data_IF_894653709025
#
_entry.id   IF_894653709025
#
_cell.length_a   1.000
_cell.length_b   1.000
_cell.length_c   1.000
_cell.angle_alpha   90.00
_cell.angle_beta   90.00
_cell.angle_gamma   90.00
#
_symmetry.space_group_name_H-M   'P 1'
#
loop_
_entity.id
_entity.type
_entity.pdbx_description
1 polymer ?
#
# COMPACT_ATOMS: atom_id res chain seq x y z
N UNK A 1 -44.37 -23.20 59.17
CA UNK A 1 -43.02 -24.10 57.81
C UNK A 1 -43.29 -23.85 56.34
N UNK A 2 -42.06 -22.91 56.75
CA UNK A 2 -42.46 -22.08 55.39
C UNK A 2 -42.23 -23.45 53.63
N UNK A 3 -42.83 -23.63 52.48
CA UNK A 3 -42.24 -24.24 51.52
C UNK A 3 -42.34 -22.90 50.05
N UNK A 4 -41.22 -22.98 49.99
CA UNK A 4 -40.65 -21.88 49.14
C UNK A 4 -40.85 -22.47 47.41
N UNK A 5 -41.31 -21.70 46.58
CA UNK A 5 -42.27 -21.65 45.15
C UNK A 5 -41.48 -20.79 44.52
N UNK A 6 -40.40 -20.96 43.50
CA UNK A 6 -39.53 -20.14 42.82
C UNK A 6 -40.59 -19.81 41.23
N UNK A 7 -40.33 -18.57 40.86
CA UNK A 7 -40.79 -18.11 39.40
C UNK A 7 -40.45 -18.54 38.54
N UNK A 8 -40.88 -19.24 37.84
CA UNK A 8 -40.85 -19.87 36.64
C UNK A 8 -40.55 -18.21 35.82
N UNK A 9 -39.08 -18.07 35.24
CA UNK A 9 -38.69 -17.03 34.42
C UNK A 9 -38.63 -17.57 33.00
N UNK A 10 -40.16 -17.40 32.57
CA UNK A 10 -40.43 -17.72 31.24
C UNK A 10 -39.70 -16.61 30.28
N UNK A 11 -38.04 -17.43 29.74
CA UNK A 11 -37.50 -16.62 28.66
C UNK A 11 -38.47 -16.88 27.20
N UNK A 12 -38.88 -15.43 26.08
CA UNK A 12 -39.97 -15.64 25.08
C UNK A 12 -38.63 -16.13 24.19
N UNK A 13 -38.85 -17.82 23.60
CA UNK A 13 -37.81 -17.56 22.27
C UNK A 13 -38.94 -17.13 21.16
N UNK A 14 -38.64 -16.06 20.60
CA UNK A 14 -38.99 -15.41 19.74
C UNK A 14 -37.98 -15.92 18.70
N UNK A 15 -38.87 -17.60 17.42
CA UNK A 15 -38.71 -17.82 16.15
C UNK A 15 -39.15 -16.18 15.67
N UNK A 16 -37.51 -15.91 15.14
CA UNK A 16 -37.60 -14.59 14.44
C UNK A 16 -37.68 -15.51 12.40
N UNK A 17 -38.88 -15.67 12.20
CA UNK A 17 -38.55 -15.80 10.93
C UNK A 17 -38.01 -15.03 9.69
N UNK A 18 -37.26 -15.84 8.73
CA UNK A 18 -36.17 -14.94 8.22
C UNK A 18 -36.68 -14.34 6.87
N UNK A 19 -37.85 -14.63 6.64
CA UNK A 19 -38.50 -14.23 5.47
C UNK A 19 -38.91 -12.99 5.22
N UNK A 20 -39.14 -12.12 5.80
CA UNK A 20 -39.51 -10.70 5.80
C UNK A 20 -38.48 -9.76 6.71
N UNK A 21 -37.52 -9.58 5.22
CA UNK A 21 -36.73 -8.26 5.24
C UNK A 21 -37.11 -7.10 4.24
N UNK A 22 -38.85 -6.89 4.19
CA UNK A 22 -39.11 -5.54 4.17
C UNK A 22 -38.13 -4.78 3.70
N UNK A 23 -37.57 -4.13 2.98
CA UNK A 23 -36.50 -2.37 2.71
C UNK A 23 -37.71 -1.72 3.68
N UNK A 24 -37.32 -1.07 4.69
CA UNK A 24 -37.91 -0.17 5.69
C UNK A 24 -37.71 1.62 4.81
N UNK A 25 -38.43 2.44 4.75
CA UNK A 25 -37.75 4.05 4.37
C UNK A 25 -36.94 4.35 5.15
N UNK A 26 -35.96 5.24 5.41
CA UNK A 26 -35.15 5.64 5.93
C UNK A 26 -35.45 6.55 6.88
N UNK A 27 -37.12 7.03 6.94
CA UNK A 27 -37.27 8.14 8.10
C UNK A 27 -38.08 7.61 9.08
N UNK A 28 -38.55 5.89 9.49
CA UNK A 28 -38.42 5.17 10.56
C UNK A 28 -37.63 4.76 11.22
N UNK A 29 -36.03 5.08 10.61
CA UNK A 29 -35.38 4.15 11.64
C UNK A 29 -35.45 5.13 13.13
N UNK A 30 -35.10 5.06 14.19
CA UNK A 30 -35.07 5.81 15.89
C UNK A 30 -33.51 6.23 15.16
N UNK A 31 -33.84 7.77 16.06
CA UNK A 31 -32.73 9.06 16.07
C UNK A 31 -31.38 8.57 16.43
N UNK A 32 -31.37 7.32 16.94
CA UNK A 32 -29.76 6.60 16.92
C UNK A 32 -29.39 6.13 16.08
N UNK A 33 -29.75 6.06 14.67
CA UNK A 33 -29.49 5.36 13.43
C UNK A 33 -29.30 6.74 12.56
N UNK A 34 -29.66 8.22 12.84
CA UNK A 34 -29.72 9.24 11.74
C UNK A 34 -28.56 10.21 11.78
N UNK A 35 -27.65 9.76 13.06
CA UNK A 35 -26.40 11.10 13.05
C UNK A 35 -25.39 10.10 12.66
N UNK A 36 -25.11 9.51 11.48
CA UNK A 36 -23.64 9.60 10.86
C UNK A 36 -22.55 10.02 11.04
N UNK A 37 -22.36 10.99 11.86
CA UNK A 37 -21.05 11.35 13.11
C UNK A 37 -20.60 10.33 13.19
N UNK A 38 -19.45 9.43 12.87
CA UNK A 38 -18.65 8.48 13.04
C UNK A 38 -17.73 9.31 14.81
N UNK A 39 -18.46 9.01 15.58
CA UNK A 39 -17.96 9.90 16.89
C UNK A 39 -16.49 8.99 16.85
N UNK A 40 -15.25 9.09 16.51
CA UNK A 40 -13.76 8.94 16.62
C UNK A 40 -13.99 9.17 18.03
N UNK A 41 -13.35 8.77 19.22
CA UNK A 41 -13.14 8.85 20.47
C UNK A 41 -12.44 10.21 20.35
N UNK A 42 -12.03 10.89 21.20
CA UNK A 42 -10.90 11.68 21.63
C UNK A 42 -9.72 11.25 21.34
N UNK A 43 -8.44 12.16 20.80
CA UNK A 43 -7.64 11.95 20.42
C UNK A 43 -6.38 12.81 21.07
N UNK A 44 -5.51 12.37 21.99
CA UNK A 44 -4.17 13.25 21.93
C UNK A 44 -3.50 13.32 20.84
N UNK A 45 -3.11 14.44 20.47
CA UNK A 45 -1.80 15.29 19.64
C UNK A 45 -0.95 14.59 19.86
N UNK A 46 -0.47 13.98 21.01
CA UNK A 46 0.97 13.37 20.86
C UNK A 46 0.84 12.10 20.40
N UNK A 47 -0.30 11.05 20.41
CA UNK A 47 -1.06 10.19 20.05
C UNK A 47 -0.93 10.25 18.25
N UNK A 48 -1.51 11.03 17.64
CA UNK A 48 -1.66 11.08 16.49
C UNK A 48 -0.54 11.39 15.64
N UNK A 49 0.88 12.44 16.45
CA UNK A 49 2.25 12.16 16.06
C UNK A 49 3.04 11.44 15.82
N UNK A 50 2.70 9.86 16.88
CA UNK A 50 3.47 8.82 17.24
C UNK A 50 3.05 7.92 15.96
N UNK A 51 1.53 8.14 15.78
CA UNK A 51 1.10 6.72 14.68
C UNK A 51 1.56 7.47 13.54
N UNK A 52 1.84 9.10 13.30
CA UNK A 52 2.44 9.97 12.22
C UNK A 52 3.73 9.14 11.35
N UNK A 53 4.50 9.07 12.72
CA UNK A 53 5.77 8.53 12.49
C UNK A 53 5.87 7.18 12.51
N UNK A 54 5.28 6.83 13.53
CA UNK A 54 5.28 5.06 13.36
C UNK A 54 4.93 4.73 11.75
N UNK A 55 3.94 5.10 11.40
CA UNK A 55 3.12 4.65 10.05
C UNK A 55 3.98 5.01 8.57
N UNK A 56 4.52 6.12 9.17
CA UNK A 56 6.17 6.65 8.04
C UNK A 56 6.44 5.74 7.78
N UNK A 57 7.43 5.21 9.12
CA UNK A 57 9.10 4.19 9.06
C UNK A 57 8.04 2.81 8.47
N UNK A 58 7.29 2.53 9.19
CA UNK A 58 6.35 1.35 8.57
C UNK A 58 6.57 1.34 6.87
N UNK A 59 5.79 2.54 6.34
CA UNK A 59 5.66 2.85 4.51
C UNK A 59 7.35 2.59 4.43
N UNK A 60 8.23 3.14 4.87
CA UNK A 60 9.48 3.46 4.43
C UNK A 60 10.41 2.32 4.53
N UNK A 61 9.80 1.26 5.23
CA UNK A 61 10.82 0.18 5.19
C UNK A 61 9.79 -1.04 4.43
N UNK A 62 8.77 -1.40 4.11
CA UNK A 62 7.73 -2.26 3.54
C UNK A 62 8.09 -1.69 1.88
N UNK A 63 7.76 -0.25 1.46
CA UNK A 63 7.89 0.21 0.18
C UNK A 63 9.46 0.93 -0.01
N UNK A 64 9.66 1.40 0.27
CA UNK A 64 11.60 1.96 0.39
C UNK A 64 12.32 0.81 -0.19
N UNK A 65 12.51 -0.41 0.52
CA UNK A 65 13.12 -2.01 -0.58
C UNK A 65 12.41 -2.32 -1.71
N UNK A 66 11.52 -1.76 -2.12
CA UNK A 66 11.13 -2.33 -3.58
C UNK A 66 11.66 -1.42 -4.35
N UNK A 67 11.78 -0.02 -3.85
CA UNK A 67 11.86 0.65 -5.01
C UNK A 67 13.90 0.53 -4.81
N UNK A 68 14.34 0.15 -4.04
CA UNK A 68 15.77 0.00 -3.69
C UNK A 68 16.53 -1.38 -4.26
N UNK A 69 15.10 -2.68 -4.81
CA UNK A 69 15.73 -3.20 -5.50
C UNK A 69 16.57 -3.60 -7.14
N UNK A 70 16.44 -2.18 -7.25
CA UNK A 70 17.11 -1.79 -8.64
C UNK A 70 18.98 -2.05 -8.66
N UNK A 71 19.25 -2.15 -7.52
CA UNK A 71 20.29 -2.04 -6.50
C UNK A 71 20.96 -3.16 -6.70
N UNK A 72 19.76 -3.99 -6.05
CA UNK A 72 20.25 -5.49 -5.67
C UNK A 72 19.98 -6.57 -7.06
N UNK A 73 19.38 -5.86 -8.06
CA UNK A 73 19.36 -6.41 -9.23
C UNK A 73 20.39 -6.27 -9.90
N UNK A 74 21.24 -4.94 -10.14
CA UNK A 74 22.46 -4.20 -10.58
C UNK A 74 23.66 -5.55 -10.44
N UNK A 75 23.76 -5.39 -8.54
CA UNK A 75 24.37 -6.03 -7.99
C UNK A 75 24.82 -8.16 -8.82
N UNK A 76 23.56 -8.66 -8.72
CA UNK A 76 23.18 -9.69 -9.13
C UNK A 76 23.46 -10.17 -10.38
N UNK A 77 23.12 -8.84 -11.41
CA UNK A 77 23.62 -9.18 -12.85
C UNK A 77 25.20 -8.96 -13.48
N UNK A 78 25.93 -8.05 -12.38
CA UNK A 78 27.31 -7.48 -13.00
C UNK A 78 28.61 -7.88 -11.80
N UNK A 79 28.43 -8.21 -10.82
CA UNK A 79 29.23 -8.92 -9.76
C UNK A 79 29.41 -10.43 -10.05
N UNK A 80 30.97 -10.30 -9.82
CA UNK A 80 31.63 -11.72 -10.42
C UNK A 80 31.27 -12.84 -8.51
N UNK A 81 31.27 -11.46 -7.90
CA UNK A 81 30.67 -12.20 -6.30
C UNK A 81 29.83 -12.29 -5.98
N UNK A 82 28.55 -12.38 -6.84
CA UNK A 82 27.12 -12.42 -6.55
C UNK A 82 26.84 -13.92 -6.07
N UNK A 83 25.63 -13.57 -5.14
CA UNK A 83 25.26 -14.88 -4.47
C UNK A 83 24.50 -15.97 -5.56
N UNK A 84 24.27 -15.74 -6.45
CA UNK A 84 23.70 -16.20 -8.35
C UNK A 84 24.94 -17.24 -8.86
N UNK A 85 25.17 -18.03 -9.41
CA UNK A 85 25.51 -19.11 -10.44
C UNK A 85 25.59 -17.65 -11.55
N UNK A 86 26.83 -17.99 -12.06
CA UNK A 86 26.79 -17.14 -13.41
C UNK A 86 26.03 -17.49 -14.91
N UNK A 87 25.63 -18.59 -14.70
CA UNK A 87 24.62 -19.46 -15.38
C UNK A 87 22.67 -18.52 -15.24
N UNK A 88 22.59 -18.38 -13.59
CA UNK A 88 21.36 -17.49 -13.78
C UNK A 88 21.67 -16.18 -13.46
N UNK A 89 22.38 -15.69 -13.57
CA UNK A 89 22.70 -14.43 -13.20
C UNK A 89 22.27 -13.66 -15.36
N UNK A 90 22.74 -14.46 -16.12
CA UNK A 90 22.07 -14.05 -17.45
C UNK A 90 20.96 -13.81 -18.05
N UNK A 91 19.66 -14.36 -16.85
CA UNK A 91 18.96 -14.40 -16.91
C UNK A 91 18.35 -13.36 -16.32
N UNK A 92 18.55 -11.88 -17.06
CA UNK A 92 17.76 -10.72 -16.52
C UNK A 92 16.78 -10.62 -15.78
N UNK A 93 15.56 -11.24 -17.14
CA UNK A 93 14.45 -11.07 -16.94
C UNK A 93 14.05 -11.91 -15.81
N UNK A 94 14.32 -12.85 -15.52
CA UNK A 94 14.21 -13.81 -14.04
C UNK A 94 14.41 -12.93 -12.97
N UNK A 95 16.08 -12.62 -13.04
CA UNK A 95 16.31 -11.34 -12.08
C UNK A 95 15.68 -10.65 -11.22
N UNK A 96 15.05 -9.51 -12.76
CA UNK A 96 13.77 -8.43 -12.50
C UNK A 96 12.58 -8.83 -12.05
N UNK A 97 11.90 -10.09 -12.35
CA UNK A 97 10.96 -10.99 -11.73
C UNK A 97 10.99 -11.13 -10.09
N UNK A 98 12.04 -11.77 -9.47
CA UNK A 98 12.29 -11.25 -7.74
C UNK A 98 11.61 -10.21 -7.35
N UNK A 99 11.92 -8.77 -7.76
CA UNK A 99 11.47 -8.09 -7.17
C UNK A 99 10.43 -7.10 -7.08
N UNK A 100 9.93 -7.41 -8.81
CA UNK A 100 8.55 -7.29 -9.45
C UNK A 100 7.32 -7.97 -8.78
N UNK A 101 8.04 -9.13 -8.51
CA UNK A 101 7.14 -10.18 -7.60
C UNK A 101 6.69 -9.99 -6.39
N UNK A 102 8.02 -9.20 -5.47
CA UNK A 102 7.72 -8.96 -4.37
C UNK A 102 6.97 -7.52 -3.75
N UNK A 103 7.06 -6.98 -5.22
CA UNK A 103 6.25 -5.57 -5.08
C UNK A 103 4.80 -5.83 -5.48
N UNK A 104 4.79 -6.87 -6.46
CA UNK A 104 3.47 -7.39 -7.13
C UNK A 104 2.41 -7.63 -6.24
N UNK A 105 2.96 -8.36 -4.87
CA UNK A 105 2.57 -9.30 -3.95
C UNK A 105 2.40 -8.46 -2.25
N UNK A 106 3.12 -7.13 -2.62
CA UNK A 106 2.78 -6.23 -1.36
C UNK A 106 1.35 -5.44 -1.85
N UNK A 107 1.18 -5.20 -2.85
CA UNK A 107 -0.18 -4.54 -3.61
C UNK A 107 -1.44 -5.76 -3.33
N UNK A 108 -0.92 -6.76 -3.83
CA UNK A 108 -2.43 -7.46 -4.74
C UNK A 108 -2.74 -8.57 -2.99
N UNK A 109 -1.44 -8.65 -2.38
CA UNK A 109 -1.83 -8.85 -0.65
C UNK A 109 -2.98 -8.05 -0.31
N UNK A 110 -3.57 -7.33 -0.59
CA UNK A 110 -4.87 -6.20 -0.16
C UNK A 110 -5.79 -7.17 -0.16
N UNK A 111 -6.02 -7.93 -1.07
CA UNK A 111 -7.34 -8.83 -1.48
C UNK A 111 -7.73 -9.74 0.05
N UNK A 112 -6.04 -10.75 0.49
CA UNK A 112 -6.52 -11.69 1.45
C UNK A 112 -6.05 -11.01 2.87
N UNK A 113 -5.10 -10.30 2.88
CA UNK A 113 -4.74 -8.99 4.25
C UNK A 113 -6.07 -8.28 4.64
N UNK A 114 -7.09 -7.58 3.91
CA UNK A 114 -8.46 -6.91 4.35
C UNK A 114 -9.38 -7.30 4.81
N UNK A 115 -9.92 -8.69 4.29
CA UNK A 115 -10.52 -9.95 4.59
C UNK A 115 -10.41 -10.06 6.03
N UNK A 116 -9.04 -10.22 6.22
CA UNK A 116 -8.28 -11.00 7.40
C UNK A 116 -8.13 -10.22 8.47
N UNK A 117 -7.87 -8.98 8.29
CA UNK A 117 -8.27 -7.66 9.70
C UNK A 117 -9.74 -8.04 9.98
N UNK A 118 -10.87 -8.18 9.00
CA UNK A 118 -11.96 -8.00 9.55
C UNK A 118 -12.51 -9.21 10.43
N UNK A 119 -11.92 -10.16 9.89
CA UNK A 119 -12.32 -11.75 10.65
C UNK A 119 -11.93 -12.04 11.81
N UNK A 120 -10.40 -11.76 12.00
CA UNK A 120 -9.57 -12.00 13.54
C UNK A 120 -10.21 -11.07 14.62
N UNK A 121 -10.69 -11.54 15.80
CA UNK A 121 -11.62 -11.02 16.75
C UNK A 121 -10.13 -10.57 17.66
N UNK A 122 -10.47 -9.19 18.58
CA UNK A 122 -9.20 -8.14 19.03
C UNK A 122 -8.45 -7.38 18.19
N UNK A 123 -7.53 -7.48 18.99
CA UNK A 123 -6.17 -6.44 18.11
C UNK A 123 -5.21 -7.68 16.84
N UNK A 124 -6.29 -7.08 16.07
CA UNK A 124 -6.22 -7.94 14.65
C UNK A 124 -5.05 -7.49 13.78
N UNK A 125 -4.99 -5.88 13.91
CA UNK A 125 -4.28 -5.12 13.13
C UNK A 125 -2.50 -5.34 13.16
N UNK A 126 -2.27 -5.12 15.16
CA UNK A 126 -1.08 -5.53 15.90
C UNK A 126 -0.65 -6.84 15.74
N UNK A 127 -1.31 -8.04 15.70
CA UNK A 127 -1.09 -9.37 15.69
C UNK A 127 -0.75 -9.58 13.80
N UNK A 128 -0.73 -9.19 13.21
CA UNK A 128 -0.85 -9.25 11.52
C UNK A 128 0.14 -8.53 11.15
N UNK A 129 0.74 -7.14 11.96
CA UNK A 129 1.75 -6.83 11.32
C UNK A 129 2.88 -7.28 12.25
N UNK A 130 2.70 -7.78 13.73
CA UNK A 130 3.55 -8.32 13.71
C UNK A 130 4.18 -9.60 13.06
N UNK A 131 3.52 -10.20 12.81
CA UNK A 131 3.69 -11.73 12.01
C UNK A 131 4.51 -11.41 10.53
N UNK A 132 3.57 -10.22 9.53
CA UNK A 132 4.11 -9.46 8.63
C UNK A 132 5.28 -9.13 8.94
N UNK A 133 6.06 -8.51 10.01
CA UNK A 133 7.64 -7.88 10.52
C UNK A 133 8.34 -8.86 10.03
N UNK A 134 8.35 -10.43 11.34
CA UNK A 134 8.92 -11.14 11.18
C UNK A 134 9.13 -12.19 10.64
N UNK A 135 7.71 -12.63 8.92
CA UNK A 135 7.83 -13.45 8.29
C UNK A 135 9.06 -12.35 7.05
N UNK A 136 8.79 -10.80 7.10
CA UNK A 136 9.54 -9.95 6.25
C UNK A 136 11.05 -9.95 6.94
N UNK A 137 11.18 -9.91 7.82
CA UNK A 137 13.18 -9.93 8.15
C UNK A 137 13.36 -11.50 8.09
N UNK A 138 12.25 -12.71 8.02
CA UNK A 138 12.94 -14.08 7.52
C UNK A 138 13.13 -13.94 6.72
N UNK A 139 12.31 -13.42 5.33
CA UNK A 139 12.70 -13.13 4.52
C UNK A 139 14.07 -12.24 3.44
N UNK A 140 14.64 -11.57 4.38
CA UNK A 140 15.61 -11.01 4.02
C UNK A 140 17.15 -12.11 4.57
N UNK A 141 16.99 -12.83 6.09
CA UNK A 141 17.90 -13.44 6.29
C UNK A 141 18.13 -15.06 5.56
N UNK A 142 17.05 -15.67 5.21
CA UNK A 142 16.60 -16.58 4.10
C UNK A 142 17.22 -15.79 2.74
N UNK A 143 16.91 -14.69 2.04
CA UNK A 143 17.82 -14.58 1.04
C UNK A 143 19.03 -14.30 0.96
N UNK A 144 19.40 -13.62 2.40
CA UNK A 144 21.09 -14.13 2.56
C UNK A 144 22.00 -15.44 2.24
N UNK A 145 21.32 -16.02 2.74
CA UNK A 145 21.56 -17.83 2.54
C UNK A 145 21.63 -18.47 1.70
N UNK A 146 20.81 -17.82 0.54
CA UNK A 146 20.31 -18.55 -1.08
C UNK A 146 21.63 -18.81 -1.62
N UNK A 147 21.68 -19.81 -2.85
CA UNK A 147 22.80 -20.01 -3.27
C UNK A 147 21.82 -20.35 -5.09
N UNK A 148 20.68 -20.24 -5.56
CA UNK A 148 20.34 -20.46 -6.55
C UNK A 148 19.06 -19.52 -6.73
N UNK A 149 18.37 -18.75 -8.05
CA UNK A 149 17.75 -18.02 -8.09
C UNK A 149 16.23 -18.33 -8.06
N UNK A 150 16.08 -19.35 -7.85
CA UNK A 150 14.21 -19.99 -7.31
C UNK A 150 14.53 -19.51 -5.73
N UNK A 151 15.48 -19.79 -5.31
CA UNK A 151 15.27 -19.57 -3.76
C UNK A 151 15.40 -17.95 -3.46
N UNK A 152 15.49 -17.06 -3.94
CA UNK A 152 15.50 -15.43 -4.16
C UNK A 152 14.45 -15.26 -4.56
N UNK A 153 13.59 -16.07 -5.66
CA UNK A 153 12.12 -15.71 -5.95
C UNK A 153 11.39 -16.31 -4.54
N UNK A 154 11.65 -17.35 -3.98
CA UNK A 154 10.75 -17.53 -3.13
C UNK A 154 10.95 -16.44 -1.77
N UNK A 155 12.04 -16.30 -1.43
CA UNK A 155 12.01 -15.42 -0.41
C UNK A 155 12.06 -13.88 -0.86
N UNK A 156 12.80 -13.77 -1.58
CA UNK A 156 12.57 -11.82 -1.38
C UNK A 156 11.40 -11.51 -2.60
N UNK A 157 11.13 -12.55 -3.25
CA UNK A 157 9.48 -12.60 -3.97
C UNK A 157 8.29 -12.78 -3.19
N UNK A 158 8.43 -13.94 -2.68
CA UNK A 158 6.71 -14.32 -2.10
C UNK A 158 6.95 -14.00 -0.83
N UNK A 159 8.32 -14.39 -0.14
CA UNK A 159 7.97 -14.39 1.34
C UNK A 159 7.98 -13.29 1.97
N UNK A 160 9.05 -11.90 1.55
CA UNK A 160 8.65 -10.74 1.53
C UNK A 160 7.77 -10.24 0.89
N UNK A 161 7.02 -10.25 -0.38
CA UNK A 161 6.18 -9.81 -0.51
C UNK A 161 4.48 -10.06 0.02
N UNK A 162 4.82 -11.16 0.90
CA UNK A 162 3.45 -11.36 1.71
C UNK A 162 3.72 -10.87 3.32
N UNK A 163 5.10 -10.68 3.57
CA UNK A 163 5.45 -9.96 5.03
C UNK A 163 4.89 -8.65 4.71
N UNK A 164 5.19 -7.69 3.61
CA UNK A 164 5.26 -6.65 3.23
C UNK A 164 3.86 -6.07 3.29
N UNK A 165 2.84 -7.36 3.19
CA UNK A 165 1.68 -6.82 2.86
C UNK A 165 1.22 -6.96 3.90
N UNK A 166 1.37 -7.40 4.93
CA UNK A 166 0.88 -8.14 6.23
C UNK A 166 1.00 -6.89 7.13
N UNK A 167 2.04 -6.24 6.95
CA UNK A 167 2.30 -4.84 7.55
C UNK A 167 2.13 -3.86 7.13
N UNK A 168 1.78 -3.21 6.13
CA UNK A 168 1.56 -2.19 5.21
C UNK A 168 0.10 -1.51 5.11
N UNK A 169 -1.11 -3.00 4.94
CA UNK A 169 -2.21 -2.92 5.02
C UNK A 169 -2.91 -2.35 6.92
N UNK A 170 -2.50 -3.36 7.89
CA UNK A 170 -2.99 -2.70 8.88
C UNK A 170 -2.38 -1.23 9.53
N UNK A 171 -1.54 -0.77 9.51
CA UNK A 171 -0.58 0.49 9.41
C UNK A 171 -1.75 1.10 8.71
N UNK A 172 -1.49 1.05 7.47
CA UNK A 172 -2.28 2.08 6.40
C UNK A 172 -4.04 2.47 6.87
N UNK A 173 -4.74 1.11 7.00
CA UNK A 173 -5.73 1.21 7.07
C UNK A 173 -6.55 1.89 8.39
N UNK A 174 -6.01 2.04 9.70
CA UNK A 174 -6.04 2.63 10.93
C UNK A 174 -5.57 3.92 10.90
N UNK A 175 -4.34 4.18 10.33
CA UNK A 175 -3.72 5.64 10.31
C UNK A 175 -4.88 6.76 9.85
N UNK A 176 -5.93 6.68 8.92
CA UNK A 176 -7.34 7.74 8.34
C UNK A 176 -8.14 7.64 10.00
N UNK A 177 -8.20 7.00 10.75
CA UNK A 177 -9.01 7.02 11.97
C UNK A 177 -8.64 8.31 12.91
N UNK A 178 -7.27 8.16 12.70
CA UNK A 178 -6.55 9.40 14.08
C UNK A 178 -6.69 10.34 13.39
N UNK A 179 -7.14 11.17 12.28
CA UNK A 179 -6.82 12.29 12.11
C UNK A 179 -8.76 12.58 11.05
N UNK A 180 -9.30 13.92 11.69
CA UNK A 180 -10.42 13.69 11.21
C UNK A 180 -10.59 14.93 10.18
N UNK A 181 -9.58 16.24 10.55
CA UNK A 181 -10.08 17.42 9.57
C UNK A 181 -8.53 17.77 8.27
N UNK A 182 -7.69 16.72 8.79
CA UNK A 182 -6.69 16.70 7.91
C UNK A 182 -6.18 15.25 7.20
N UNK A 183 -6.83 14.51 6.81
CA UNK A 183 -7.03 12.86 6.73
C UNK A 183 -5.93 13.05 5.30
N UNK A 184 -6.36 13.61 4.34
CA UNK A 184 -5.12 13.55 2.80
C UNK A 184 -4.00 13.46 3.36
N UNK A 185 -3.22 15.11 4.31
CA UNK A 185 -2.31 16.07 4.29
C UNK A 185 -1.41 14.56 5.25
N UNK A 186 -2.03 14.11 5.85
CA UNK A 186 -1.44 12.89 7.29
C UNK A 186 -0.98 11.74 6.42
N UNK A 187 -2.12 11.09 5.21
CA UNK A 187 -1.73 10.33 4.72
C UNK A 187 -0.61 10.34 3.09
N UNK A 188 -0.71 11.65 2.58
CA UNK A 188 0.46 11.76 2.03
C UNK A 188 1.55 12.15 2.86
N UNK A 189 2.07 12.49 4.13
CA UNK A 189 3.14 12.50 4.71
C UNK A 189 3.48 10.79 4.74
N UNK A 190 2.57 9.94 5.52
CA UNK A 190 2.72 8.87 5.43
C UNK A 190 3.06 8.08 4.34
N UNK A 191 2.80 8.13 3.26
CA UNK A 191 3.14 7.58 1.91
C UNK A 191 4.20 8.23 1.40
N UNK A 192 4.79 9.35 1.66
CA UNK A 192 6.05 9.82 1.25
C UNK A 192 7.42 9.36 2.16
N UNK A 193 6.86 8.66 3.20
CA UNK A 193 7.70 7.78 3.59
C UNK A 193 8.43 6.43 2.85
N UNK A 194 7.78 6.19 1.40
CA UNK A 194 7.98 5.21 0.38
C UNK A 194 8.85 5.44 -0.25
N UNK A 195 8.86 7.00 -0.61
CA UNK A 195 10.33 7.85 -1.44
C UNK A 195 11.08 7.65 -0.78
N UNK A 196 11.04 8.71 0.42
CA UNK A 196 12.31 8.81 1.47
C UNK A 196 12.75 7.83 1.64
N UNK A 197 12.53 6.56 1.98
CA UNK A 197 12.68 5.32 1.90
C UNK A 197 13.61 4.73 1.23
N UNK A 198 13.08 4.61 -0.18
CA UNK A 198 13.98 4.58 -1.14
C UNK A 198 15.26 5.63 -1.50
N UNK A 199 15.25 6.75 -1.15
CA UNK A 199 16.23 7.61 -1.34
C UNK A 199 17.22 7.31 -0.78
N UNK A 200 17.14 6.83 0.87
CA UNK A 200 18.08 6.64 1.61
C UNK A 200 18.69 5.16 1.47
N UNK A 201 17.99 4.19 1.28
CA UNK A 201 17.88 2.68 1.31
C UNK A 201 18.89 2.65 0.16
N UNK A 202 18.72 2.83 -1.01
CA UNK A 202 19.15 2.35 -2.33
C UNK A 202 20.92 2.99 -2.27
N UNK A 203 21.35 4.18 -1.54
CA UNK A 203 22.92 4.66 -1.52
C UNK A 203 23.25 3.86 -0.31
N UNK A 204 22.87 3.46 0.62
CA UNK A 204 23.06 2.68 1.71
C UNK A 204 23.25 1.17 1.54
N UNK A 205 22.43 0.53 1.14
CA UNK A 205 22.33 -0.51 0.38
C UNK A 205 23.71 -1.26 -0.58
N UNK A 206 23.70 0.35 -1.61
CA UNK A 206 24.71 0.09 -2.62
C UNK A 206 26.08 0.12 -1.84
N UNK A 207 26.35 1.03 -1.16
CA UNK A 207 27.16 0.72 0.22
C UNK A 207 27.57 -0.27 0.60
N UNK A 208 26.98 -0.92 1.73
CA UNK A 208 26.92 -2.02 2.13
C UNK A 208 27.02 -3.25 1.41
N UNK A 209 26.68 -3.63 0.01
CA UNK A 209 27.02 -4.47 -0.85
C UNK A 209 28.60 -3.96 -1.40
N UNK A 210 29.03 -2.86 -1.61
CA UNK A 210 30.07 -2.83 -2.00
C UNK A 210 31.38 -3.11 -0.90
N UNK A 211 31.01 -3.04 0.07
CA UNK A 211 32.04 -3.18 1.46
C UNK A 211 31.74 -4.79 1.94
N UNK A 212 30.42 -5.05 2.70
CA UNK A 212 30.20 -6.39 2.91
C UNK A 212 29.72 -7.54 2.08
N UNK A 213 29.74 -6.95 0.92
CA UNK A 213 28.87 -8.17 0.26
C UNK A 213 27.65 -8.38 0.29
N UNK A 214 26.34 -9.38 -0.87
CA UNK A 214 25.31 -8.99 -0.45
C UNK A 214 24.77 -10.22 0.53
N UNK A 215 25.33 -10.62 1.18
CA UNK A 215 24.88 -11.95 2.43
C UNK A 215 24.90 -11.17 3.46
N UNK A 216 25.49 -10.57 3.50
CA UNK A 216 25.94 -9.70 5.22
C UNK A 216 25.16 -8.55 4.93
N UNK A 217 24.81 -7.67 3.53
CA UNK A 217 23.98 -6.70 3.13
C UNK A 217 22.47 -7.31 3.77
N UNK A 218 22.00 -7.99 3.52
CA UNK A 218 20.47 -9.06 3.48
C UNK A 218 19.73 -9.11 4.76
N UNK A 219 21.13 -9.71 5.22
CA UNK A 219 21.13 -10.14 6.93
C UNK A 219 20.86 -8.30 7.69
N UNK A 220 21.83 -7.58 7.57
CA UNK A 220 21.84 -5.88 8.11
C UNK A 220 20.32 -5.43 7.58
N UNK A 221 19.80 -6.06 6.86
CA UNK A 221 18.58 -5.33 5.96
C UNK A 221 17.77 -5.82 6.91
N UNK A 222 17.56 -7.34 7.33
CA UNK A 222 16.71 -8.50 8.27
C UNK A 222 17.03 -7.70 9.79
N UNK A 223 17.69 -7.65 10.04
CA UNK A 223 17.98 -7.16 11.41
C UNK A 223 17.37 -5.46 11.32
N UNK A 224 17.94 -4.65 10.49
CA UNK A 224 17.01 -2.84 9.95
C UNK A 224 15.58 -3.07 10.53
N UNK A 225 14.89 -4.12 9.55
CA UNK A 225 13.77 -4.22 9.50
C UNK A 225 12.89 -4.96 10.52
N UNK A 226 13.67 -5.53 11.69
CA UNK A 226 12.99 -5.71 13.13
C UNK A 226 13.38 -5.08 13.71
N UNK A 227 14.66 -4.29 13.77
CA UNK A 227 14.64 -3.22 15.14
C UNK A 227 13.65 -1.97 14.46
N UNK A 228 13.09 -1.53 13.09
CA UNK A 228 12.76 -0.41 12.95
C UNK A 228 10.83 -0.67 12.90
N UNK A 229 10.46 -1.37 12.61
CA UNK A 229 8.92 -2.59 11.86
C UNK A 229 8.95 -3.06 13.59
N UNK A 230 9.36 -3.78 13.97
CA UNK A 230 8.85 -4.61 15.30
C UNK A 230 8.01 -3.81 16.60
N UNK A 231 9.08 -2.53 16.85
CA UNK A 231 7.71 -1.41 17.72
C UNK A 231 6.83 -0.83 16.90
N UNK A 232 6.97 -0.52 15.62
CA UNK A 232 5.81 -0.43 15.07
C UNK A 232 4.51 -1.13 15.24
N UNK A 233 4.73 -2.11 14.68
CA UNK A 233 4.17 -3.14 14.40
C UNK A 233 3.39 -3.61 16.02
N UNK A 234 4.13 -3.59 16.76
CA UNK A 234 3.80 -4.23 18.40
C UNK A 234 2.85 -2.61 18.73
N UNK A 235 3.56 -1.16 18.61
CA UNK A 235 2.66 0.02 19.17
C UNK A 235 1.43 -0.19 18.25
N UNK A 236 0.97 -0.50 17.02
CA UNK A 236 0.17 -0.58 15.95
C UNK A 236 -1.20 -0.22 16.61
N UNK A 237 -1.91 0.93 16.70
CA UNK A 237 -3.37 1.59 17.44
C UNK A 237 -4.12 0.41 17.11
N UNK A 238 -4.98 -0.01 17.87
CA UNK A 238 -6.50 -0.80 17.41
C UNK A 238 -7.27 0.16 16.66
N UNK A 239 -7.75 -0.51 15.73
CA UNK A 239 -8.76 0.33 14.80
C UNK A 239 -10.07 1.04 16.01
N UNK A 240 -10.58 1.90 15.28
CA UNK A 240 -11.51 2.54 16.22
C UNK A 240 -12.87 2.79 15.52
N UNK A 241 -12.86 2.25 14.41
CA UNK A 241 -14.19 1.57 14.07
C UNK A 241 -15.19 0.91 14.38
N UNK A 242 -15.56 1.62 15.42
CA UNK A 242 -17.23 0.74 16.11
C UNK A 242 -17.78 -0.24 15.75
N UNK A 243 -17.77 0.15 14.39
CA UNK A 243 -18.82 -0.70 13.89
C UNK A 243 -17.71 -2.02 12.78
N UNK A 244 -17.59 -3.08 12.98
CA UNK A 244 -16.46 -3.86 12.07
C UNK A 244 -17.42 -4.15 10.36
N UNK A 245 -16.99 -3.19 9.64
CA UNK A 245 -17.56 -3.76 8.00
C UNK A 245 -17.33 -4.66 7.65
N UNK A 246 -17.95 -5.41 7.24
CA UNK A 246 -18.11 -6.96 6.64
C UNK A 246 -17.53 -6.47 5.53
N UNK A 247 -16.20 -6.67 5.06
CA UNK A 247 -15.72 -7.19 4.18
C UNK A 247 -15.99 -8.34 3.20
N UNK A 248 -16.94 -8.27 2.64
CA UNK A 248 -17.27 -9.37 1.94
C UNK A 248 -17.03 -8.96 0.22
N UNK A 249 -15.83 -9.94 -0.21
CA UNK A 249 -15.37 -9.83 -1.43
C UNK A 249 -16.68 -10.24 -1.67
N UNK A 250 -17.44 -9.20 -2.58
CA UNK A 250 -18.70 -9.21 -3.07
C UNK A 250 -18.58 -9.53 -4.29
N UNK A 251 -18.62 -10.40 -5.00
CA UNK A 251 -18.66 -10.07 -6.43
C UNK A 251 -19.48 -9.82 -6.82
N UNK A 252 -20.92 -9.26 -6.55
CA UNK A 252 -21.55 -8.24 -7.21
C UNK A 252 -21.14 -7.04 -7.21
N UNK A 253 -20.51 -6.79 -6.43
CA UNK A 253 -19.12 -4.95 -6.13
C UNK A 253 -18.41 -5.18 -7.49
N UNK A 254 -17.35 -6.61 -7.57
CA UNK A 254 -16.64 -6.44 -8.97
C UNK A 254 -17.56 -6.16 -10.03
N UNK A 255 -18.92 -6.84 -10.06
CA UNK A 255 -19.33 -6.58 -11.41
C UNK A 255 -19.74 -5.40 -11.63
N UNK A 256 -19.53 -4.36 -10.83
CA UNK A 256 -20.13 -2.81 -10.94
C UNK A 256 -19.05 -2.17 -12.18
N UNK A 257 -19.46 -1.08 -13.64
CA UNK A 257 -18.66 -0.91 -14.21
C UNK A 257 -17.93 0.02 -13.57
N UNK A 258 -18.45 1.05 -12.47
CA UNK A 258 -17.23 1.81 -11.88
C UNK A 258 -15.73 1.40 -11.10
N UNK A 259 -16.74 0.17 -10.59
CA UNK A 259 -15.07 -1.04 -9.97
C UNK A 259 -14.56 -1.25 -11.23
N UNK A 260 -14.73 -1.61 -12.12
CA UNK A 260 -13.84 -2.59 -13.43
C UNK A 260 -13.45 -1.42 -14.21
N UNK A 261 -13.67 -0.06 -14.54
CA UNK A 261 -13.38 0.87 -14.49
C UNK A 261 -12.05 1.62 -13.82
N UNK A 262 -12.33 1.56 -12.68
CA UNK A 262 -11.59 1.72 -11.77
C UNK A 262 -9.91 1.20 -11.62
N UNK A 263 -10.53 -0.17 -11.69
CA UNK A 263 -9.43 -0.73 -11.55
C UNK A 263 -8.36 -0.98 -12.99
N UNK A 264 -8.73 -0.99 -14.11
CA UNK A 264 -8.55 -0.81 -14.94
C UNK A 264 -7.47 0.53 -15.30
N UNK A 265 -8.25 1.69 -14.63
CA UNK A 265 -7.25 2.58 -14.82
C UNK A 265 -5.85 2.71 -13.65
N UNK A 266 -6.38 2.08 -12.74
CA UNK A 266 -5.26 1.96 -11.56
C UNK A 266 -4.22 0.69 -12.57
N UNK A 267 -4.89 0.01 -13.24
CA UNK A 267 -3.87 -1.16 -14.07
C UNK A 267 -3.01 -0.08 -15.10
N UNK A 268 -3.96 0.58 -15.80
CA UNK A 268 -2.80 1.02 -16.69
C UNK A 268 -2.13 2.17 -16.58
N UNK A 269 -2.49 2.64 -15.07
CA UNK A 269 -1.55 4.06 -14.21
C UNK A 269 0.10 2.88 -13.55
N UNK A 270 -0.42 1.72 -13.17
CA UNK A 270 0.79 1.09 -11.99
C UNK A 270 1.62 0.49 -13.85
N UNK A 271 1.23 0.56 -15.13
CA UNK A 271 1.64 -0.07 -15.89
C UNK A 271 2.44 1.29 -16.53
N UNK A 272 2.03 1.90 -16.15
CA UNK A 272 2.83 3.11 -16.94
C UNK A 272 3.41 3.90 -16.08
N UNK A 273 3.86 3.95 -15.16
CA UNK A 273 4.74 4.38 -13.90
C UNK A 273 5.87 3.97 -13.45
N UNK A 274 5.83 2.17 -13.48
CA UNK A 274 6.38 1.33 -13.43
C UNK A 274 7.77 1.33 -14.34
N UNK A 275 7.62 1.51 -15.71
CA UNK A 275 8.74 1.19 -16.78
C UNK A 275 9.85 2.21 -16.71
N UNK A 276 9.29 3.90 -16.80
CA UNK A 276 10.13 5.00 -17.02
C UNK A 276 11.02 4.92 -15.58
N UNK A 277 10.31 4.50 -14.51
CA UNK A 277 11.38 4.59 -13.25
C UNK A 277 12.36 3.72 -12.99
N UNK A 278 12.46 2.09 -13.70
CA UNK A 278 13.21 1.41 -13.40
C UNK A 278 14.26 1.21 -14.39
N UNK A 279 13.75 2.01 -15.35
CA UNK A 279 14.78 1.79 -16.88
C UNK A 279 15.36 3.22 -16.89
N UNK A 280 15.32 4.41 -16.09
CA UNK A 280 16.00 6.00 -16.32
C UNK A 280 17.20 5.94 -16.25
N UNK A 281 17.75 4.99 -15.75
CA UNK A 281 19.62 4.95 -15.40
C UNK A 281 20.09 4.37 -16.83
N UNK A 282 19.33 3.03 -17.06
CA UNK A 282 19.90 2.72 -18.16
C UNK A 282 19.87 3.65 -19.97
N UNK A 283 18.96 4.32 -19.53
CA UNK A 283 18.06 5.52 -20.62
C UNK A 283 18.87 6.11 -20.72
N UNK A 284 19.86 6.79 -19.53
CA UNK A 284 20.37 7.83 -19.33
C UNK A 284 21.95 7.45 -20.31
N UNK A 285 22.28 6.09 -20.04
CA UNK A 285 23.42 6.10 -20.28
C UNK A 285 23.36 5.46 -22.17
N UNK A 286 22.17 5.37 -22.55
CA UNK A 286 21.79 5.41 -24.27
C UNK A 286 22.27 6.34 -24.92
N UNK A 287 21.66 7.76 -24.40
CA UNK A 287 21.55 8.82 -24.35
C UNK A 287 22.95 9.80 -24.59
N UNK A 288 24.01 9.26 -23.78
CA UNK A 288 25.64 9.45 -23.89
C UNK A 288 25.73 10.50 -22.57
N UNK A 289 24.74 10.05 -21.40
CA UNK A 289 24.95 10.79 -20.09
C UNK A 289 25.74 9.63 -19.17
N UNK A 290 26.63 10.03 -17.92
CA UNK A 290 26.89 9.28 -16.88
C UNK A 290 25.82 8.45 -16.32
N UNK A 291 26.08 6.93 -16.16
CA UNK A 291 25.50 6.23 -14.93
C UNK A 291 24.83 6.90 -13.83
N UNK A 292 25.75 7.65 -13.46
CA UNK A 292 25.56 8.70 -11.81
C UNK A 292 24.77 9.86 -12.23
N UNK A 293 24.44 10.16 -13.31
CA UNK A 293 23.64 11.55 -13.48
C UNK A 293 22.30 10.64 -13.55
N UNK A 294 21.77 9.72 -14.32
CA UNK A 294 20.64 8.96 -14.37
C UNK A 294 20.22 8.47 -12.81
N UNK A 295 20.94 8.01 -12.26
CA UNK A 295 20.84 7.89 -10.30
C UNK A 295 20.53 9.29 -9.76
N UNK A 296 20.95 10.15 -10.03
CA UNK A 296 21.24 11.57 -9.89
C UNK A 296 19.10 11.86 -10.05
N UNK A 297 18.58 11.87 -11.03
CA UNK A 297 17.59 12.02 -12.00
C UNK A 297 16.53 10.49 -11.00
N UNK A 298 16.75 9.97 -10.65
CA UNK A 298 15.91 9.05 -10.25
C UNK A 298 15.82 9.35 -8.91
N UNK A 299 16.79 10.13 -8.16
CA UNK A 299 16.50 10.89 -6.57
C UNK A 299 15.97 11.72 -6.44
N UNK A 300 16.06 12.98 -7.84
CA UNK A 300 15.27 14.13 -7.99
C UNK A 300 13.88 13.37 -7.82
N UNK A 301 13.66 12.84 -9.11
CA UNK A 301 12.38 11.97 -9.34
C UNK A 301 11.95 11.38 -7.72
N UNK A 302 12.16 10.84 -6.82
CA UNK A 302 11.90 10.23 -5.11
C UNK A 302 11.60 11.52 -4.53
N UNK A 303 12.21 12.69 -4.64
CA UNK A 303 12.30 13.40 -3.66
C UNK A 303 11.11 14.31 -4.33
N UNK A 304 10.53 14.73 -5.81
CA UNK A 304 9.68 15.40 -6.34
C UNK A 304 8.25 14.48 -5.76
N UNK A 305 8.82 12.83 -5.72
CA UNK A 305 7.42 12.01 -5.45
C UNK A 305 6.91 12.35 -4.47
N UNK A 306 7.89 12.54 -3.16
CA UNK A 306 7.75 12.73 -1.56
C UNK A 306 6.90 14.46 -1.63
N UNK A 307 7.29 14.92 -1.84
CA UNK A 307 6.53 16.21 -2.06
C UNK A 307 5.78 16.40 -2.49
N UNK A 308 5.03 15.70 -3.79
CA UNK A 308 4.08 15.46 -4.34
C UNK A 308 2.98 14.82 -3.49
N UNK A 309 3.09 13.88 -2.69
CA UNK A 309 2.31 13.27 -2.57
C UNK A 309 1.70 14.30 -0.88
N UNK A 310 2.59 15.19 -0.29
CA UNK A 310 2.07 15.37 0.59
C UNK A 310 1.32 16.68 -0.11
N UNK A 311 1.60 17.57 -0.99
CA UNK A 311 0.94 18.51 -1.69
C UNK A 311 -0.32 18.48 -1.96
N UNK A 312 -0.43 16.62 -2.69
CA UNK A 312 -1.64 16.13 -2.83
C UNK A 312 -2.65 15.79 -2.19
N UNK A 313 -2.20 15.31 -0.96
CA UNK A 313 -2.63 15.33 0.31
C UNK A 313 -3.75 16.66 1.20
N UNK A 314 -2.80 17.45 0.99
CA UNK A 314 -3.52 18.90 1.86
C UNK A 314 -4.32 19.43 0.42
N UNK A 315 -3.99 19.12 -1.00
CA UNK A 315 -4.93 19.63 -2.04
C UNK A 315 -6.18 18.95 -1.65
N UNK A 316 -6.35 17.52 -1.44
CA UNK A 316 -7.56 16.73 -1.46
C UNK A 316 -8.10 16.99 -0.15
N UNK A 317 -7.56 17.21 0.96
CA UNK A 317 -8.85 18.11 2.25
C UNK A 317 -9.50 18.71 1.51
N UNK A 318 -8.61 20.13 0.24
CA UNK A 318 -9.40 21.09 0.55
C UNK A 318 -10.33 20.94 -0.95
N UNK A 319 -9.84 20.73 -2.16
CA UNK A 319 -10.40 20.35 -3.33
C UNK A 319 -11.60 19.23 -3.34
N UNK A 320 -11.40 17.63 -2.62
CA UNK A 320 -11.59 16.62 -2.61
C UNK A 320 -11.17 15.72 -3.17
N UNK A 321 -11.36 14.41 -2.72
CA UNK A 321 -10.37 13.44 -3.00
C UNK A 321 -10.52 12.79 -4.51
N UNK A 322 -11.26 12.87 -5.11
CA UNK A 322 -11.77 12.64 -6.09
C UNK A 322 -11.49 13.38 -7.50
N UNK A 323 -11.96 14.76 -7.15
CA UNK A 323 -11.14 16.03 -8.21
C UNK A 323 -9.94 15.61 -8.23
N UNK A 324 -8.77 15.75 -7.08
CA UNK A 324 -7.74 15.64 -7.12
C UNK A 324 -7.16 14.71 -7.20
N UNK A 325 -7.22 13.43 -7.66
CA UNK A 325 -7.18 12.68 -8.74
C UNK A 325 -7.30 12.93 -10.09
N UNK A 326 -8.65 13.53 -10.34
CA UNK A 326 -8.71 14.03 -11.66
C UNK A 326 -7.62 14.96 -12.17
N UNK A 327 -7.04 16.21 -11.53
CA UNK A 327 -6.16 17.01 -11.35
C UNK A 327 -5.42 16.37 -11.72
N UNK A 328 -4.43 15.23 -10.75
CA UNK A 328 -3.31 14.90 -10.73
C UNK A 328 -3.19 13.84 -12.20
N UNK A 329 -3.93 13.18 -12.94
CA UNK A 329 -4.27 12.57 -13.82
C UNK A 329 -3.93 13.18 -15.01
N UNK A 330 -5.00 14.18 -15.02
CA UNK A 330 -4.88 15.22 -16.20
C UNK A 330 -3.41 15.94 -16.16
N UNK A 331 -2.81 16.28 -15.45
CA UNK A 331 -1.38 16.98 -15.24
C UNK A 331 -0.75 16.16 -15.43
N UNK A 332 -0.54 14.80 -15.80
CA UNK A 332 0.07 13.53 -16.16
C UNK A 332 -0.04 13.64 -17.48
N UNK A 333 -0.88 13.22 -18.00
CA UNK A 333 -1.03 13.49 -19.68
C UNK A 333 -0.65 14.87 -19.81
N UNK A 334 -1.31 15.67 -19.36
CA UNK A 334 -0.35 17.23 -20.32
C UNK A 334 0.77 17.78 -20.06
N UNK A 335 1.61 16.76 -19.20
CA UNK A 335 3.21 16.70 -19.15
C UNK A 335 3.58 16.55 -20.58
N UNK A 336 4.84 16.75 -20.98
CA UNK A 336 5.07 16.43 -22.38
C UNK A 336 5.72 14.79 -22.47
N UNK A 337 5.74 14.10 -21.45
CA UNK A 337 5.59 12.76 -21.86
C UNK A 337 5.40 11.92 -22.56
N UNK A 338 4.50 12.67 -23.42
CA UNK A 338 3.81 11.85 -24.72
C UNK A 338 4.68 11.94 -26.10
N UNK A 339 5.38 13.05 -26.03
CA UNK A 339 6.75 13.40 -27.11
C UNK A 339 8.04 12.90 -26.94
N UNK A 340 8.32 11.89 -25.51
CA UNK A 340 9.65 11.20 -24.95
C UNK A 340 9.04 9.60 -25.50
N UNK A 341 7.59 9.33 -24.41
CA UNK A 341 7.97 7.94 -24.54
C UNK A 341 6.05 7.67 -24.87
N UNK A 342 5.64 7.59 -26.00
CA UNK A 342 4.87 7.41 -27.12
C UNK A 342 3.62 6.29 -26.30
N UNK A 343 3.73 5.17 -25.94
CA UNK A 343 3.81 4.32 -25.26
C UNK A 343 3.14 4.26 -23.30
N UNK A 344 3.57 5.40 -22.24
CA UNK A 344 3.48 6.01 -21.43
C UNK A 344 2.63 6.58 -21.31
N UNK A 345 2.80 7.63 -22.81
CA UNK A 345 1.61 8.99 -22.69
C UNK A 345 0.34 7.68 -23.30
N UNK A 346 0.38 7.04 -23.64
CA UNK A 346 -0.79 6.46 -24.27
C UNK A 346 -1.64 5.89 -23.06
N UNK A 347 -0.96 4.95 -22.33
CA UNK A 347 -1.35 4.50 -20.76
C UNK A 347 -2.30 5.46 -19.56
N UNK A 348 -0.82 6.40 -19.61
CA UNK A 348 -1.68 7.66 -18.47
C UNK A 348 -2.80 8.29 -18.62
N UNK A 349 -2.50 8.84 -20.26
CA UNK A 349 -3.69 9.26 -20.87
C UNK A 349 -5.30 8.08 -21.12
N UNK A 350 -5.01 6.92 -21.31
CA UNK A 350 -6.50 6.22 -21.37
C UNK A 350 -6.63 5.93 -19.80
N UNK A 351 -5.60 5.87 -19.25
CA UNK A 351 -6.02 5.43 -17.31
C UNK A 351 -6.90 7.09 -16.95
N UNK A 352 -6.76 8.34 -17.95
CA UNK A 352 -7.01 9.42 -17.69
C UNK A 352 -8.37 9.07 -17.93
N UNK A 353 -9.37 8.78 -19.03
CA UNK A 353 -10.11 8.19 -19.77
C UNK A 353 -11.21 7.90 -18.73
N UNK A 354 -10.16 6.46 -18.14
CA UNK A 354 -11.41 5.54 -17.33
C UNK A 354 -11.50 6.08 -15.88
N UNK A 355 -10.48 7.26 -15.23
CA UNK A 355 -11.10 8.06 -14.26
C UNK A 355 -12.35 8.67 -14.48
N UNK A 356 -12.18 9.73 -15.71
CA UNK A 356 -13.34 10.36 -15.88
C UNK A 356 -14.63 9.89 -16.60
N UNK A 357 -14.44 8.43 -16.53
CA UNK A 357 -16.03 7.31 -17.07
C UNK A 357 -15.84 7.40 -15.73
N UNK A 358 -15.41 6.89 -14.85
CA UNK A 358 -15.78 6.47 -13.21
C UNK A 358 -16.72 7.49 -13.04
N UNK A 359 -16.12 8.87 -12.93
CA UNK A 359 -16.92 10.37 -12.49
C UNK A 359 -18.36 10.55 -13.34
N UNK A 360 -18.12 10.01 -14.65
CA UNK A 360 -19.50 10.26 -15.85
C UNK A 360 -20.52 9.39 -14.88
N UNK A 361 -20.12 7.97 -14.77
CA UNK A 361 -20.98 7.04 -13.95
C UNK A 361 -21.37 6.97 -12.73
N UNK A 362 -20.81 8.09 -11.78
CA UNK A 362 -20.65 8.09 -10.57
C UNK A 362 -21.75 9.12 -10.41
N UNK A 363 -21.74 10.45 -11.18
CA UNK A 363 -22.49 11.38 -11.57
C UNK A 363 -23.93 10.94 -12.07
N UNK A 364 -24.10 9.63 -13.20
CA UNK A 364 -25.13 9.58 -13.95
C UNK A 364 -26.21 8.81 -12.58
N UNK A 365 -25.01 7.97 -11.82
CA UNK A 365 -25.85 7.06 -10.38
C UNK A 365 -26.60 8.32 -9.47
N UNK A 366 -25.69 9.26 -9.49
CA UNK A 366 -25.92 10.46 -8.19
C UNK A 366 -26.86 11.24 -8.74
N UNK A 367 -27.80 11.52 -10.16
CA UNK A 367 -28.36 12.55 -10.75
C UNK A 367 -27.67 13.70 -10.84
N UNK A 368 -26.87 14.15 -10.09
CA UNK A 368 -26.36 15.57 -9.94
C UNK A 368 -24.77 15.24 -10.36
N UNK A 369 -24.18 16.05 -10.85
CA UNK A 369 -22.57 16.40 -10.67
C UNK A 369 -22.20 17.40 -10.23
N UNK A 370 -21.92 17.03 -8.82
CA UNK A 370 -21.03 17.80 -7.87
C UNK A 370 -19.75 18.05 -7.83
N UNK A 371 -19.12 18.66 -8.30
CA UNK A 371 -17.65 18.92 -7.99
C UNK A 371 -17.13 18.73 -6.67
N UNK A 372 -17.80 18.71 -5.42
CA UNK A 372 -17.67 18.40 -4.19
C UNK A 372 -18.41 17.18 -3.68
N UNK A 373 -17.24 16.66 -3.11
CA UNK A 373 -17.57 14.93 -2.32
C UNK A 373 -17.90 15.68 -0.96
#
# INVERSE_FOLDING_TARGET
MASIRLPEASIPLQHRDLRDQSYRPADEMPPEYAAGQYEFAPTTRKRQVTVLICSFLAVAMTIGPNFSYGVFQDYYVTSSDSILPPLDAKNRAAVALVGTLGAGLTWSGSIVINPLMSRVKGNANQKIATIGCCLMSASYALAGSSQRLWQLLLTQGLLYGMGSSMVYFPILSVAPEYFDRRRGAAMGFILSGASIGGLILSPLVRALLDIIGARWTLRAMALANLMITLPVAISAPPSRSMTRRPTLVNIRLAKKPAFILQSLAALLQASGNFVPMAFLPEFSTVIGYSMSFGATLLAVNNGVNAVSRVLMGVTADKLGRQNTLVIGVLGSAASGYRNLIWYDGALLFASSLCVLGVRGFDALEKREWAWRA
#
